data_IF_432875652341
#
_entry.id   IF_432875652341
#
_cell.length_a   1.000
_cell.length_b   1.000
_cell.length_c   1.000
_cell.angle_alpha   90.00
_cell.angle_beta   90.00
_cell.angle_gamma   90.00
#
_symmetry.space_group_name_H-M   'P 1'
#
loop_
_entity.id
_entity.type
_entity.pdbx_description
1 polymer ?
#
# COMPACT_ATOMS: atom_id res chain seq x y z
N UNK A 1 -8.24 -56.46 33.88
CA UNK A 1 -8.90 -55.32 33.58
C UNK A 1 -8.78 -54.13 33.18
N UNK A 2 -8.69 -53.42 34.18
CA UNK A 2 -8.43 -51.64 34.34
C UNK A 2 -6.63 -51.12 33.31
N UNK A 3 -5.92 -51.94 33.57
CA UNK A 3 -4.14 -51.89 33.20
C UNK A 3 -4.68 -52.16 31.70
N UNK A 4 -5.33 -53.00 30.73
CA UNK A 4 -5.62 -52.78 29.42
C UNK A 4 -6.49 -52.57 28.95
N UNK A 5 -7.00 -51.44 29.51
CA UNK A 5 -7.86 -50.77 29.02
C UNK A 5 -7.24 -48.92 28.39
N UNK A 6 -6.13 -49.12 29.55
CA UNK A 6 -5.25 -47.93 29.51
C UNK A 6 -4.18 -48.17 27.98
N UNK A 7 -3.94 -49.46 27.94
CA UNK A 7 -2.52 -49.98 27.38
C UNK A 7 -3.49 -49.88 25.61
N UNK A 8 -4.87 -49.96 25.45
CA UNK A 8 -5.50 -50.01 24.48
C UNK A 8 -5.26 -48.48 23.70
N UNK A 9 -5.49 -47.66 24.77
CA UNK A 9 -6.26 -46.21 24.99
C UNK A 9 -4.83 -45.08 24.53
N UNK A 10 -3.91 -45.83 24.97
CA UNK A 10 -1.67 -45.36 24.70
C UNK A 10 -1.67 -45.64 23.25
N UNK A 11 -2.25 -46.96 22.75
CA UNK A 11 -1.68 -47.52 21.46
C UNK A 11 -2.71 -46.62 20.54
N UNK A 12 -3.53 -46.66 20.65
CA UNK A 12 -4.17 -45.75 19.94
C UNK A 12 -3.98 -44.28 19.76
N UNK A 13 -3.70 -43.62 21.01
CA UNK A 13 -3.23 -42.46 20.97
C UNK A 13 -1.60 -42.51 20.35
N UNK A 14 -0.87 -43.34 20.31
CA UNK A 14 0.36 -43.43 19.96
C UNK A 14 0.07 -44.24 17.96
N UNK A 15 -0.72 -44.60 17.70
CA UNK A 15 -1.07 -45.24 16.27
C UNK A 15 -1.44 -43.60 15.72
N UNK A 16 -2.37 -43.37 16.06
CA UNK A 16 -2.65 -41.61 15.36
C UNK A 16 -1.73 -40.64 15.93
N UNK A 17 -0.70 -40.54 16.49
CA UNK A 17 0.42 -39.79 16.44
C UNK A 17 1.60 -40.31 15.49
N UNK A 18 1.83 -41.22 15.09
CA UNK A 18 2.86 -41.81 14.36
C UNK A 18 2.51 -41.82 13.08
N UNK A 19 1.06 -42.06 13.07
CA UNK A 19 0.53 -41.88 11.61
C UNK A 19 0.45 -40.82 10.77
N UNK A 20 0.74 -39.80 11.57
CA UNK A 20 1.22 -38.33 11.30
C UNK A 20 2.39 -37.86 10.66
N UNK A 21 3.43 -39.02 11.10
CA UNK A 21 4.67 -38.58 10.97
C UNK A 21 5.11 -40.27 10.21
N UNK A 22 4.36 -40.15 8.45
CA UNK A 22 4.74 -40.98 7.08
C UNK A 22 5.33 -39.73 6.54
N UNK A 23 7.06 -39.96 6.20
CA UNK A 23 7.71 -38.71 5.64
C UNK A 23 7.81 -38.83 4.14
N UNK A 24 6.63 -39.79 3.56
CA UNK A 24 6.61 -39.93 1.84
C UNK A 24 5.49 -40.03 1.33
N UNK A 25 4.79 -38.97 1.60
CA UNK A 25 3.79 -38.58 0.35
C UNK A 25 3.93 -37.16 0.33
N UNK A 26 4.09 -36.58 -0.75
CA UNK A 26 3.79 -35.03 -1.24
C UNK A 26 2.57 -34.60 -1.18
N UNK A 27 1.54 -34.94 -0.09
CA UNK A 27 0.49 -34.40 0.88
C UNK A 27 0.69 -33.28 2.08
N UNK A 28 0.46 -32.52 1.36
CA UNK A 28 0.24 -31.02 2.20
C UNK A 28 -0.60 -31.62 3.68
N UNK A 29 0.15 -31.35 4.63
CA UNK A 29 -0.61 -31.47 5.69
C UNK A 29 -1.49 -30.49 6.06
N UNK A 30 -2.55 -30.68 6.06
CA UNK A 30 -4.19 -29.83 5.94
C UNK A 30 -3.83 -28.88 7.23
N UNK A 31 -3.32 -29.33 8.73
CA UNK A 31 -3.82 -28.67 9.45
C UNK A 31 -2.46 -27.71 9.94
N UNK A 32 -1.32 -27.76 9.14
CA UNK A 32 -0.51 -26.97 8.96
C UNK A 32 -0.69 -25.78 7.95
N UNK A 33 -1.43 -25.97 6.67
CA UNK A 33 -1.86 -24.78 6.19
C UNK A 33 -3.11 -24.06 6.71
N UNK A 34 -3.67 -24.87 7.66
CA UNK A 34 -4.69 -23.94 8.38
C UNK A 34 -4.05 -23.20 9.48
N UNK A 35 -2.94 -23.59 9.88
CA UNK A 35 -2.33 -23.19 10.74
C UNK A 35 -1.87 -21.52 10.24
N UNK A 36 -0.94 -21.58 9.08
CA UNK A 36 -0.22 -20.43 8.11
C UNK A 36 -1.34 -20.06 7.31
N UNK A 37 -2.69 -20.51 6.91
CA UNK A 37 -3.56 -19.39 6.40
C UNK A 37 -4.02 -18.33 7.88
N UNK A 38 -4.37 -18.89 8.68
CA UNK A 38 -4.95 -18.08 10.38
C UNK A 38 -3.73 -17.19 10.14
N UNK A 39 -2.59 -17.43 10.25
CA UNK A 39 -1.61 -16.61 10.53
C UNK A 39 -1.48 -15.19 9.00
N UNK A 40 -1.57 -15.95 8.28
CA UNK A 40 -1.58 -14.81 6.90
C UNK A 40 -3.12 -13.58 7.51
N UNK A 41 -4.06 -14.33 7.90
CA UNK A 41 -5.38 -13.56 7.58
C UNK A 41 -5.04 -12.64 8.77
N UNK A 42 -4.66 -13.14 10.03
CA UNK A 42 -3.85 -11.94 11.27
C UNK A 42 -3.30 -10.78 10.67
N UNK A 43 -2.42 -10.97 9.99
CA UNK A 43 -1.15 -10.38 9.05
C UNK A 43 -2.25 -8.70 8.29
N UNK A 44 -2.70 -9.77 7.43
CA UNK A 44 -3.77 -8.75 6.86
C UNK A 44 -4.55 -7.98 7.83
N UNK A 45 -5.18 -8.45 8.82
CA UNK A 45 -6.55 -7.81 10.12
C UNK A 45 -5.46 -6.72 10.49
N UNK A 46 -4.05 -6.99 10.41
CA UNK A 46 -3.42 -5.84 11.34
C UNK A 46 -2.95 -4.90 10.78
N UNK A 47 -2.67 -5.27 9.26
CA UNK A 47 -2.20 -4.40 7.93
C UNK A 47 -3.72 -3.13 8.12
N UNK A 48 -5.04 -3.88 7.70
CA UNK A 48 -6.00 -3.02 7.85
C UNK A 48 -6.33 -2.48 9.24
N UNK A 49 -6.25 -2.58 10.40
CA UNK A 49 -6.60 -1.87 11.50
C UNK A 49 -5.39 -0.73 11.52
N UNK A 50 -4.17 -0.75 11.08
CA UNK A 50 -3.14 0.01 10.79
C UNK A 50 -3.62 1.40 9.99
N UNK A 51 -4.05 0.96 9.02
CA UNK A 51 -4.66 1.89 7.86
C UNK A 51 -5.85 2.47 8.35
N UNK A 52 -7.02 1.91 8.93
CA UNK A 52 -8.00 2.79 9.36
C UNK A 52 -7.94 3.17 10.78
N UNK A 53 -6.72 3.20 11.50
CA UNK A 53 -6.58 3.77 12.50
C UNK A 53 -5.65 5.02 11.97
N UNK A 54 -5.14 5.12 10.96
CA UNK A 54 -4.16 6.24 9.72
C UNK A 54 -2.84 6.19 10.24
N UNK A 55 -1.98 5.21 10.36
CA UNK A 55 -0.68 5.07 10.63
C UNK A 55 0.00 4.70 9.22
N UNK A 56 -0.99 3.60 8.64
CA UNK A 56 -0.39 3.23 6.98
C UNK A 56 -1.41 3.79 5.99
N UNK A 57 -1.00 4.17 5.22
CA UNK A 57 -1.53 4.44 3.40
C UNK A 57 -0.88 3.67 2.73
N UNK A 58 -1.98 2.71 1.73
CA UNK A 58 -1.50 2.20 1.05
C UNK A 58 -1.04 2.73 -0.43
N UNK A 59 0.21 2.28 -1.23
CA UNK A 59 0.59 3.17 -2.21
C UNK A 59 -0.09 3.98 -3.28
N UNK A 60 -0.90 2.54 -3.87
CA UNK A 60 -2.04 3.37 -4.66
C UNK A 60 -2.67 4.76 -4.11
N UNK A 61 -3.27 4.58 -3.07
CA UNK A 61 -3.80 5.51 -2.20
C UNK A 61 -3.14 6.78 -2.00
N UNK A 62 -1.94 6.51 -1.93
CA UNK A 62 -1.10 7.96 -1.90
C UNK A 62 -1.03 8.31 -3.10
N UNK A 63 -0.86 7.93 -4.53
CA UNK A 63 -0.74 8.54 -5.56
C UNK A 63 -2.34 8.88 -5.98
N UNK A 64 -3.83 8.66 -5.77
CA UNK A 64 -4.34 8.91 -5.67
C UNK A 64 -4.36 10.52 -5.37
N UNK A 65 -4.35 10.48 -3.63
CA UNK A 65 -3.86 11.89 -2.88
C UNK A 65 -3.21 12.88 -3.47
N UNK A 66 -2.23 12.30 -3.62
CA UNK A 66 -1.14 13.17 -4.54
C UNK A 66 -1.67 13.62 -5.81
N UNK A 67 -2.70 12.85 -7.28
CA UNK A 67 -2.96 13.28 -7.97
C UNK A 67 -4.24 14.31 -7.47
N UNK A 68 -4.77 14.32 -6.94
CA UNK A 68 -6.10 15.07 -6.48
C UNK A 68 -5.04 16.94 -5.83
N UNK A 69 -4.42 16.72 -5.45
CA UNK A 69 -3.53 17.88 -4.95
C UNK A 69 -2.86 18.46 -5.86
N UNK A 70 -2.23 17.99 -6.79
CA UNK A 70 -2.25 18.16 -7.86
C UNK A 70 -2.60 19.34 -8.57
N UNK A 71 -4.18 18.57 -8.67
CA UNK A 71 -5.07 19.34 -9.46
C UNK A 71 -5.61 20.16 -8.97
N UNK A 72 -5.87 20.08 -7.62
CA UNK A 72 -5.89 21.74 -7.05
C UNK A 72 -4.97 22.70 -7.06
N UNK A 73 -3.50 22.24 -6.95
CA UNK A 73 -2.81 23.37 -7.33
C UNK A 73 -2.79 23.76 -8.74
N UNK A 74 -3.04 22.91 -9.74
CA UNK A 74 -3.07 23.04 -11.02
C UNK A 74 -4.57 24.16 -11.19
N UNK A 75 -5.54 24.10 -10.85
CA UNK A 75 -6.67 25.00 -10.76
C UNK A 75 -6.40 26.28 -9.89
N UNK A 76 -5.55 26.54 -8.96
CA UNK A 76 -5.22 27.55 -8.48
C UNK A 76 -4.44 28.24 -9.08
N UNK A 77 -3.61 27.77 -10.26
CA UNK A 77 -2.17 28.30 -11.27
C UNK A 77 -3.37 28.66 -11.98
N UNK A 78 -4.35 28.08 -13.04
CA UNK A 78 -4.77 28.71 -13.94
C UNK A 78 -5.49 30.10 -13.62
N UNK A 79 -5.68 30.25 -11.90
CA UNK A 79 -6.57 31.72 -11.66
C UNK A 79 -5.29 32.62 -11.72
N UNK A 80 -4.37 32.49 -11.58
CA UNK A 80 -3.35 33.17 -11.88
C UNK A 80 -3.23 34.19 -13.12
N UNK A 81 -3.47 34.13 -13.73
CA UNK A 81 -3.35 34.84 -15.55
C UNK A 81 -4.53 35.85 -15.32
N UNK A 82 -5.83 35.46 -14.88
CA UNK A 82 -6.91 36.30 -14.93
C UNK A 82 -6.56 36.89 -13.60
N UNK A 83 -6.47 37.01 -12.52
CA UNK A 83 -6.12 37.86 -11.73
C UNK A 83 -5.06 38.99 -11.63
N UNK A 84 -4.43 38.32 -12.53
CA UNK A 84 -3.12 39.42 -12.45
C UNK A 84 -4.05 40.43 -13.25
N UNK A 85 -4.25 40.03 -15.26
CA UNK A 85 -5.32 40.79 -15.69
C UNK A 85 -6.50 41.81 -14.78
N UNK A 86 -7.35 41.45 -13.80
CA UNK A 86 -8.29 41.99 -13.06
C UNK A 86 -7.56 43.02 -12.22
N UNK A 87 -6.09 42.77 -11.88
CA UNK A 87 -5.45 43.79 -10.93
C UNK A 87 -4.88 44.86 -11.57
N UNK A 88 -3.66 44.20 -12.73
CA UNK A 88 -3.37 45.46 -13.96
C UNK A 88 -3.82 45.17 -15.37
N UNK A 89 -4.71 46.05 -15.33
CA UNK A 89 -5.78 45.77 -16.82
C UNK A 89 -5.34 46.61 -18.04
N UNK A 90 -3.78 47.43 -18.04
CA UNK A 90 -3.26 48.00 -18.46
C UNK A 90 -1.91 46.80 -18.90
N UNK A 91 -1.90 45.66 -18.40
CA UNK A 91 -0.94 44.49 -19.13
C UNK A 91 -2.03 43.98 -20.49
N UNK A 92 -0.64 44.18 -21.48
CA UNK A 92 -1.55 43.74 -22.82
C UNK A 92 -1.72 41.81 -22.89
N UNK A 93 -2.69 41.62 -23.82
CA UNK A 93 -3.62 40.49 -23.63
C UNK A 93 -2.32 39.56 -23.74
N UNK A 94 -1.95 39.67 -24.82
CA UNK A 94 -0.63 38.86 -24.79
C UNK A 94 0.46 38.39 -23.84
N UNK A 95 0.90 39.50 -23.13
CA UNK A 95 1.11 38.64 -21.93
C UNK A 95 0.52 38.02 -21.19
N UNK A 96 -0.64 37.96 -20.76
CA UNK A 96 -1.29 37.32 -20.07
C UNK A 96 -1.74 36.16 -20.59
N UNK A 97 -1.78 36.27 -21.93
CA UNK A 97 -2.23 34.46 -22.89
C UNK A 97 -0.82 34.12 -22.84
N UNK A 98 0.62 34.56 -22.60
CA UNK A 98 1.81 34.00 -22.60
C UNK A 98 1.88 33.34 -21.44
N UNK A 99 1.61 34.40 -20.50
CA UNK A 99 1.50 33.45 -18.43
C UNK A 99 0.75 32.02 -18.43
N UNK A 100 -0.51 32.41 -19.33
CA UNK A 100 -1.91 30.81 -19.31
C UNK A 100 -1.03 29.97 -19.66
N UNK A 101 0.22 30.24 -21.21
CA UNK A 101 0.80 28.99 -22.06
C UNK A 101 1.77 28.83 -21.08
N UNK A 102 2.42 29.32 -20.31
CA UNK A 102 3.85 29.16 -19.12
C UNK A 102 2.94 28.03 -18.50
N UNK A 103 2.23 28.56 -17.90
CA UNK A 103 1.33 27.83 -16.66
C UNK A 103 0.80 26.63 -17.07
N UNK A 104 0.47 26.60 -18.29
CA UNK A 104 -0.28 24.89 -18.98
C UNK A 104 1.23 23.91 -19.40
N UNK A 105 2.52 24.48 -19.24
CA UNK A 105 3.43 23.73 -19.81
C UNK A 105 4.12 23.37 -18.70
N UNK A 106 3.93 24.23 -17.34
CA UNK A 106 4.56 23.87 -15.90
C UNK A 106 4.07 22.84 -15.39
N UNK A 107 2.49 22.85 -15.37
CA UNK A 107 1.14 21.51 -15.13
C UNK A 107 1.57 20.54 -15.65
N UNK A 108 1.87 20.06 -16.86
CA UNK A 108 1.85 19.32 -18.01
C UNK A 108 3.17 18.36 -17.39
N UNK A 109 4.47 19.30 -17.17
CA UNK A 109 5.27 19.19 -17.07
C UNK A 109 5.40 18.24 -15.09
N UNK A 110 4.60 19.06 -14.38
CA UNK A 110 4.29 18.65 -13.19
C UNK A 110 3.60 17.17 -13.48
N UNK A 111 2.58 16.80 -14.27
CA UNK A 111 2.00 15.85 -14.07
C UNK A 111 3.07 14.35 -14.81
N UNK A 112 4.19 14.48 -14.79
CA UNK A 112 4.83 13.59 -15.35
C UNK A 112 5.75 12.84 -13.64
N UNK A 113 5.27 13.80 -12.95
CA UNK A 113 5.83 13.60 -11.33
C UNK A 113 5.52 12.13 -10.59
N UNK A 114 4.67 11.65 -11.25
CA UNK A 114 4.23 9.97 -11.16
C UNK A 114 5.94 9.04 -11.09
N UNK A 115 6.85 9.11 -11.95
CA UNK A 115 8.24 8.79 -11.93
C UNK A 115 8.66 8.93 -10.85
N UNK A 116 8.72 10.22 -9.71
CA UNK A 116 9.48 10.14 -8.71
C UNK A 116 9.00 10.32 -7.56
N UNK A 117 7.79 9.81 -7.71
CA UNK A 117 7.22 8.93 -6.65
C UNK A 117 7.33 7.65 -6.16
N UNK A 118 7.23 6.76 -7.16
CA UNK A 118 8.02 5.46 -6.98
C UNK A 118 9.68 5.06 -6.48
N UNK A 119 10.63 6.10 -6.44
CA UNK A 119 11.89 7.04 -6.25
C UNK A 119 11.79 7.24 -5.17
N UNK A 120 10.96 7.81 -4.24
CA UNK A 120 10.98 8.53 -3.19
C UNK A 120 10.05 7.40 -2.21
N UNK A 121 9.31 6.66 -2.91
CA UNK A 121 8.95 5.08 -2.71
C UNK A 121 10.26 4.10 -1.75
N UNK A 122 10.86 3.91 -3.10
CA UNK A 122 11.72 3.05 -2.56
C UNK A 122 13.14 3.87 -1.79
N UNK A 123 13.29 5.16 -1.52
CA UNK A 123 14.49 5.34 -0.72
C UNK A 123 13.75 5.13 0.44
N UNK A 124 12.46 5.64 0.78
CA UNK A 124 11.67 5.74 2.24
C UNK A 124 11.47 4.19 2.95
N UNK A 125 11.25 3.26 1.75
CA UNK A 125 11.08 1.92 2.14
C UNK A 125 12.72 1.01 2.83
N UNK A 126 13.52 1.54 1.84
CA UNK A 126 15.20 1.33 2.07
C UNK A 126 15.59 2.20 3.52
N UNK A 127 15.06 3.20 3.79
CA UNK A 127 15.23 3.94 5.06
C UNK A 127 14.57 3.27 5.99
N UNK A 128 13.61 2.48 6.01
CA UNK A 128 12.74 1.62 7.21
C UNK A 128 13.79 0.28 7.35
N UNK A 129 14.05 -0.47 6.32
CA UNK A 129 14.85 -1.24 6.49
C UNK A 129 16.09 -0.94 7.33
N UNK A 130 16.54 0.10 6.74
CA UNK A 130 18.20 0.28 7.07
C UNK A 130 17.86 0.42 8.96
N UNK A 131 16.77 0.74 9.70
CA UNK A 131 16.57 0.92 11.14
C UNK A 131 15.48 -0.21 11.44
N UNK A 132 15.76 -1.39 10.94
CA UNK A 132 15.19 -2.72 11.66
C UNK A 132 16.37 -3.44 11.84
#
# INVERSE_FOLDING_TARGET
MFTDVIENRIENETKKYNNRVNPDSSDINIDDERAMLTRQQRITQEIKNEILEGRAIPVEAARDVLTKILARIGSTLDSLAPNIKRRHPEIEQRIIDFIKSETIKYQNEASKLDSYLDDIIDEVVTEAEAKV
#
